data_IF_239891377165
#
_entry.id   IF_239891377165
#
_cell.length_a   1.000
_cell.length_b   1.000
_cell.length_c   1.000
_cell.angle_alpha   90.00
_cell.angle_beta   90.00
_cell.angle_gamma   90.00
#
_symmetry.space_group_name_H-M   'P 1'
#
loop_
_entity.id
_entity.type
_entity.pdbx_description
1 polymer ?
#
# COMPACT_ATOMS: atom_id res chain seq x y z
N UNK A 1 0.68 13.54 29.37
CA UNK A 1 2.17 13.78 28.79
C UNK A 1 1.10 14.54 27.33
N UNK A 2 1.96 14.79 26.58
CA UNK A 2 1.45 14.79 24.95
C UNK A 2 1.70 13.62 24.21
N UNK A 3 0.22 13.68 23.30
CA UNK A 3 0.52 12.68 22.03
C UNK A 3 1.90 12.87 21.42
N UNK A 4 2.81 11.41 20.97
CA UNK A 4 4.12 11.63 20.45
C UNK A 4 3.76 12.05 18.85
N UNK A 5 2.32 11.63 18.45
CA UNK A 5 2.28 12.04 16.79
C UNK A 5 1.90 14.09 16.78
N UNK A 6 2.32 14.00 15.51
CA UNK A 6 3.10 15.72 15.39
C UNK A 6 1.66 15.96 15.14
N UNK A 7 1.22 17.49 16.06
CA UNK A 7 0.12 18.13 15.57
C UNK A 7 -0.98 17.39 16.35
N UNK A 8 -1.07 16.50 17.09
CA UNK A 8 -1.91 15.82 17.95
C UNK A 8 -2.33 16.97 19.17
N UNK A 9 -3.29 17.38 19.40
CA UNK A 9 -3.88 18.19 20.85
C UNK A 9 -4.09 17.45 22.02
N UNK A 10 -4.13 15.96 21.99
CA UNK A 10 -4.62 14.88 22.72
C UNK A 10 -3.63 14.71 23.68
N UNK A 11 -3.73 14.99 25.26
CA UNK A 11 -2.83 15.04 25.80
C UNK A 11 -3.40 13.55 27.39
N UNK A 12 -4.67 12.72 26.70
CA UNK A 12 -5.05 11.86 27.25
C UNK A 12 -3.97 10.65 26.69
N UNK A 13 -2.99 9.99 27.31
CA UNK A 13 -1.62 9.08 26.47
C UNK A 13 -1.62 7.67 27.26
N UNK A 14 -1.41 6.69 26.74
CA UNK A 14 -1.01 5.87 27.30
C UNK A 14 0.55 5.00 26.57
N UNK A 15 1.40 5.03 27.24
CA UNK A 15 2.76 4.22 26.76
C UNK A 15 2.32 3.23 25.38
N UNK A 16 2.74 2.80 24.19
CA UNK A 16 3.07 1.91 23.55
C UNK A 16 3.94 1.32 23.27
N UNK A 17 4.49 0.17 22.76
CA UNK A 17 5.54 -0.43 22.53
C UNK A 17 5.25 -1.19 21.14
N UNK A 18 6.13 -0.62 20.06
CA UNK A 18 5.89 -0.73 18.66
C UNK A 18 7.25 -1.41 18.35
N UNK A 19 7.04 -2.84 17.70
CA UNK A 19 8.07 -3.15 17.23
C UNK A 19 8.69 -2.78 15.75
N UNK A 20 7.76 -2.84 14.95
CA UNK A 20 8.43 -2.74 14.00
C UNK A 20 8.38 -1.15 12.75
N UNK A 21 7.74 -0.37 13.65
CA UNK A 21 7.53 0.77 13.13
C UNK A 21 8.58 1.44 13.67
N UNK A 22 10.14 1.55 12.40
CA UNK A 22 11.01 2.21 12.65
C UNK A 22 10.50 3.76 13.26
N UNK A 23 11.63 3.45 14.63
CA UNK A 23 12.18 4.30 15.26
C UNK A 23 11.10 5.06 16.25
N UNK A 24 10.05 4.35 16.46
CA UNK A 24 9.19 4.50 17.39
C UNK A 24 8.96 3.24 18.56
N UNK A 25 9.96 2.70 19.38
CA UNK A 25 9.93 1.48 19.72
C UNK A 25 8.98 1.66 21.44
N UNK A 26 9.19 2.97 21.77
CA UNK A 26 8.20 3.11 22.99
C UNK A 26 7.71 4.62 22.64
N UNK A 27 6.37 5.05 22.63
CA UNK A 27 5.44 5.93 22.32
C UNK A 27 4.50 6.11 22.96
N UNK A 28 4.71 7.36 23.33
CA UNK A 28 2.67 8.03 24.33
C UNK A 28 1.98 8.43 23.11
N UNK A 29 0.83 7.49 23.11
CA UNK A 29 -0.17 7.70 22.19
C UNK A 29 -1.60 8.00 22.85
N UNK A 30 -2.04 8.60 22.23
CA UNK A 30 -4.17 8.97 22.40
C UNK A 30 -4.92 8.16 22.14
N UNK A 31 -5.21 7.60 22.64
CA UNK A 31 -6.42 6.09 22.31
C UNK A 31 -6.98 6.03 20.96
N UNK A 32 -7.05 6.98 20.48
CA UNK A 32 -7.17 7.24 18.33
C UNK A 32 -6.03 6.80 17.57
N UNK A 33 -5.17 7.54 17.88
CA UNK A 33 -3.63 7.28 17.58
C UNK A 33 -3.06 5.46 18.09
N UNK A 34 -3.22 4.99 19.60
CA UNK A 34 -3.01 3.95 19.66
C UNK A 34 -3.47 2.42 19.09
N UNK A 35 -4.45 2.97 19.02
CA UNK A 35 -5.39 1.89 18.57
C UNK A 35 -4.85 1.35 16.52
N UNK A 36 -4.53 2.61 16.03
CA UNK A 36 -4.13 2.58 14.45
C UNK A 36 -2.74 2.11 14.39
N UNK A 37 -1.57 2.38 15.62
CA UNK A 37 -0.62 2.21 15.53
C UNK A 37 -0.23 0.50 15.82
N UNK A 38 -1.29 0.03 17.12
CA UNK A 38 -0.96 -1.18 17.02
C UNK A 38 -1.33 -2.49 16.29
N UNK A 39 -2.73 -1.58 15.16
CA UNK A 39 -3.12 -2.04 13.79
C UNK A 39 -1.77 -2.05 12.71
N UNK A 40 -0.89 -0.99 12.64
CA UNK A 40 0.11 -1.03 12.13
C UNK A 40 1.86 -1.94 12.07
N UNK A 41 1.67 -1.97 13.46
CA UNK A 41 2.42 -2.89 14.37
C UNK A 41 1.97 -4.69 14.02
N UNK A 42 1.61 -4.90 14.02
CA UNK A 42 0.49 -6.02 13.62
C UNK A 42 0.81 -6.42 12.22
N UNK A 43 0.15 -5.56 11.09
CA UNK A 43 1.11 -6.09 9.80
C UNK A 43 1.84 -5.98 9.62
N UNK A 44 2.71 -5.01 9.87
CA UNK A 44 4.17 -4.98 9.41
C UNK A 44 5.00 -6.31 9.62
N UNK A 45 4.59 -6.89 11.73
CA UNK A 45 4.76 -7.82 11.57
C UNK A 45 4.26 -9.04 10.57
N UNK A 46 3.11 -9.34 10.97
CA UNK A 46 2.36 -10.26 9.73
C UNK A 46 2.97 -10.05 8.16
N UNK A 47 3.47 -9.44 7.70
CA UNK A 47 4.30 -8.73 6.70
C UNK A 47 5.51 -9.44 6.61
N UNK A 48 6.30 -9.00 7.60
CA UNK A 48 7.70 -9.49 8.35
C UNK A 48 7.72 -11.14 8.65
N UNK A 49 6.68 -11.73 8.69
CA UNK A 49 6.31 -12.85 8.76
C UNK A 49 6.24 -13.61 7.84
N UNK A 50 5.89 -13.53 6.68
CA UNK A 50 5.72 -14.14 5.65
C UNK A 50 6.73 -14.68 5.28
N UNK A 51 6.41 -16.40 4.95
CA UNK A 51 7.88 -17.27 4.19
C UNK A 51 8.39 -16.72 2.94
N UNK A 52 9.36 -16.29 3.16
CA UNK A 52 10.44 -15.56 1.73
C UNK A 52 10.35 -14.22 1.69
N UNK A 53 9.86 -13.48 2.87
CA UNK A 53 9.86 -12.01 2.94
C UNK A 53 11.10 -11.70 2.71
N UNK A 54 12.30 -12.40 3.11
CA UNK A 54 13.78 -11.77 3.29
C UNK A 54 14.48 -12.26 2.09
N UNK A 55 14.01 -13.42 1.91
CA UNK A 55 14.71 -14.08 0.11
C UNK A 55 14.14 -13.62 -0.78
N UNK A 56 13.04 -12.21 -0.56
CA UNK A 56 12.51 -11.85 -1.43
C UNK A 56 12.73 -10.85 -2.09
N UNK A 57 13.38 -10.20 -0.54
CA UNK A 57 13.01 -8.91 -0.43
C UNK A 57 13.32 -7.71 -1.54
N UNK A 58 14.59 -8.41 -2.03
CA UNK A 58 15.43 -7.23 -3.47
C UNK A 58 14.16 -7.09 -4.66
N UNK A 59 13.08 -8.05 -4.16
CA UNK A 59 12.13 -7.49 -5.62
C UNK A 59 10.77 -6.63 -5.29
N UNK A 60 11.04 -6.99 -4.22
CA UNK A 60 9.41 -5.85 -3.25
C UNK A 60 9.64 -4.89 -2.43
N UNK A 61 11.27 -4.34 -2.67
CA UNK A 61 11.77 -3.36 -1.66
C UNK A 61 10.87 -2.52 -2.09
N UNK A 62 10.49 -1.61 -3.34
CA UNK A 62 9.61 -0.30 -3.63
C UNK A 62 8.51 -0.81 -2.99
N UNK A 63 7.51 -1.92 -3.43
CA UNK A 63 6.13 -2.51 -3.16
C UNK A 63 5.90 -2.30 -1.49
N UNK A 64 7.42 -2.76 -0.83
CA UNK A 64 7.10 -2.77 0.85
C UNK A 64 7.28 -1.11 1.25
N UNK A 65 8.09 -0.52 0.93
CA UNK A 65 8.73 0.74 1.06
C UNK A 65 7.48 1.83 0.70
N UNK A 66 6.87 1.45 -0.56
CA UNK A 66 5.21 2.70 -0.36
C UNK A 66 4.03 1.99 0.68
N UNK A 67 4.13 0.39 0.85
CA UNK A 67 3.05 -0.15 1.66
C UNK A 67 3.42 0.59 3.13
N UNK A 68 4.43 0.63 3.39
CA UNK A 68 4.63 1.41 4.57
C UNK A 68 4.47 2.80 4.83
N UNK A 69 4.83 3.39 3.82
CA UNK A 69 4.26 4.47 3.75
C UNK A 69 2.90 4.82 3.93
N UNK A 70 2.30 3.89 3.25
CA UNK A 70 0.42 4.00 3.39
C UNK A 70 -0.08 3.78 4.79
N UNK A 71 0.53 2.76 5.35
CA UNK A 71 0.31 2.36 7.10
C UNK A 71 1.16 3.87 7.89
N UNK A 72 2.07 4.45 7.86
CA UNK A 72 2.69 5.44 8.29
C UNK A 72 1.53 6.98 8.26
N UNK A 73 0.63 7.06 6.71
CA UNK A 73 -0.66 8.14 6.51
C UNK A 73 -1.63 7.94 7.33
N UNK A 74 -1.95 6.23 7.24
CA UNK A 74 -2.80 5.96 8.31
C UNK A 74 -2.74 5.90 9.57
N UNK A 75 -1.67 5.75 10.25
CA UNK A 75 -1.33 6.24 11.51
C UNK A 75 -1.83 7.77 12.00
N UNK A 76 -0.91 8.86 10.96
CA UNK A 76 -1.26 10.01 11.22
C UNK A 76 -3.17 10.62 11.14
N UNK A 77 -3.72 9.64 10.75
CA UNK A 77 -5.17 10.27 10.49
C UNK A 77 -5.35 10.58 9.10
N UNK A 78 -4.61 10.01 8.29
CA UNK A 78 -4.71 10.80 6.86
C UNK A 78 -4.82 9.34 5.94
N UNK A 79 -6.20 9.05 5.85
CA UNK A 79 -6.84 7.77 5.35
C UNK A 79 -6.58 7.71 3.64
N UNK A 80 -6.58 9.26 3.15
CA UNK A 80 -6.92 9.16 1.64
C UNK A 80 -5.30 9.15 1.37
N UNK A 81 -4.18 9.71 1.80
CA UNK A 81 -3.33 9.26 1.21
C UNK A 81 -2.86 8.53 1.11
N UNK A 82 -2.96 7.71 2.04
CA UNK A 82 -2.81 6.01 2.93
C UNK A 82 -3.42 5.06 1.61
N UNK A 83 -5.06 5.18 1.30
CA UNK A 83 -5.60 4.32 -0.15
C UNK A 83 -4.75 4.27 -1.04
N UNK A 84 -4.47 6.12 -1.76
CA UNK A 84 -3.40 6.12 -3.07
C UNK A 84 -2.02 5.34 -2.66
N UNK A 85 -1.84 5.74 -1.55
CA UNK A 85 -0.10 4.33 -1.34
C UNK A 85 -0.49 2.77 -1.11
N UNK A 86 -1.65 2.60 -0.78
CA UNK A 86 -1.61 1.26 -0.45
C UNK A 86 -2.00 0.80 -2.33
N UNK A 87 -2.65 1.30 -2.97
CA UNK A 87 -2.71 1.11 -4.45
C UNK A 87 -1.64 1.28 -5.03
N UNK A 88 -0.75 2.07 -4.99
CA UNK A 88 0.53 1.90 -5.90
C UNK A 88 1.72 1.12 -5.45
N UNK A 89 1.67 0.63 -4.20
CA UNK A 89 2.25 -0.38 -3.46
C UNK A 89 2.01 -1.45 -4.37
N UNK A 90 0.45 -1.70 -4.40
CA UNK A 90 0.20 -2.86 -4.95
C UNK A 90 0.05 -3.09 -6.45
N UNK A 91 0.07 -2.13 -7.41
CA UNK A 91 0.45 -1.95 -8.29
C UNK A 91 1.79 -2.60 -8.96
N UNK A 92 2.84 -1.90 -7.96
CA UNK A 92 3.90 -1.78 -7.96
C UNK A 92 4.41 -3.18 -7.80
N UNK A 93 4.24 -4.32 -6.74
CA UNK A 93 4.16 -5.09 -6.49
C UNK A 93 3.72 -6.18 -7.83
N UNK A 94 2.53 -6.45 -8.43
CA UNK A 94 1.90 -7.02 -9.32
C UNK A 94 2.96 -6.83 -10.68
N UNK A 95 3.27 -5.28 -10.76
CA UNK A 95 4.09 -5.05 -12.09
C UNK A 95 5.89 -5.84 -11.71
N UNK A 96 6.48 -5.62 -10.91
CA UNK A 96 7.29 -6.66 -10.70
C UNK A 96 7.50 -8.09 -10.68
N UNK A 97 6.33 -8.44 -10.21
CA UNK A 97 6.23 -9.99 -10.29
C UNK A 97 5.99 -10.41 -11.64
N UNK A 98 5.18 -9.72 -12.34
CA UNK A 98 4.91 -10.16 -13.45
C UNK A 98 5.43 -9.91 -14.70
N UNK A 99 6.54 -9.07 -14.30
CA UNK A 99 7.66 -8.85 -15.06
C UNK A 99 9.26 -9.90 -15.47
N UNK A 100 8.98 -10.84 -13.88
CA UNK A 100 10.07 -11.39 -13.45
C UNK A 100 9.89 -12.79 -14.47
N UNK A 101 10.48 -13.08 -14.57
CA UNK A 101 11.58 -14.29 -15.40
C UNK A 101 12.87 -14.88 -14.41
N UNK A 102 12.84 -16.16 -14.40
CA UNK A 102 14.17 -17.16 -14.00
C UNK A 102 14.89 -16.39 -13.14
N UNK A 103 14.02 -16.36 -12.18
CA UNK A 103 14.40 -15.87 -10.74
C UNK A 103 15.78 -16.54 -9.79
N UNK A 104 16.87 -15.83 -9.90
CA UNK A 104 18.30 -16.39 -9.30
C UNK A 104 18.12 -16.17 -7.96
N UNK A 105 18.23 -17.54 -7.31
CA UNK A 105 18.52 -17.37 -5.45
C UNK A 105 20.05 -17.92 -5.60
N UNK A 106 20.48 -17.44 -4.75
CA UNK A 106 22.07 -17.52 -3.78
C UNK A 106 22.00 -18.59 -3.00
N UNK A 107 23.14 -19.36 -2.57
CA UNK A 107 23.50 -20.02 -2.15
C UNK A 107 22.50 -20.70 -0.66
N UNK A 108 22.34 -18.99 0.17
CA UNK A 108 21.47 -18.93 1.36
C UNK A 108 20.13 -18.81 0.70
N UNK A 109 19.40 -19.16 -0.82
CA UNK A 109 18.04 -18.93 -0.87
C UNK A 109 17.53 -17.65 -1.40
N UNK A 110 18.84 -16.68 -0.95
CA UNK A 110 17.67 -15.32 -1.37
C UNK A 110 17.88 -15.03 -2.57
N UNK A 111 16.93 -14.08 -3.10
CA UNK A 111 16.94 -13.35 -4.81
C UNK A 111 17.59 -12.41 -4.76
N UNK A 112 18.78 -13.05 -5.71
CA UNK A 112 19.99 -11.53 -6.25
C UNK A 112 19.61 -11.25 -7.73
N UNK A 113 18.73 -11.49 -8.10
CA UNK A 113 18.72 -11.58 -9.71
C UNK A 113 17.18 -11.76 -10.05
N UNK A 114 16.89 -11.68 -11.13
CA UNK A 114 16.02 -12.03 -12.03
C UNK A 114 15.79 -11.40 -13.50
N UNK A 115 15.64 -12.62 -14.67
CA UNK A 115 15.88 -11.56 -16.11
C UNK A 115 14.12 -11.07 -15.97
N UNK A 116 14.27 -9.62 -16.43
CA UNK A 116 13.05 -9.26 -17.23
C UNK A 116 12.84 -9.91 -18.25
N UNK A 117 11.27 -9.76 -18.20
CA UNK A 117 10.00 -10.51 -19.54
C UNK A 117 10.15 -9.65 -20.54
N UNK A 118 10.91 -9.39 -21.41
CA UNK A 118 10.77 -8.22 -22.59
C UNK A 118 9.47 -8.31 -23.32
N UNK A 119 8.91 -9.34 -23.54
CA UNK A 119 7.37 -9.46 -24.06
C UNK A 119 6.78 -8.95 -23.00
N UNK A 120 6.38 -9.22 -21.76
CA UNK A 120 5.68 -9.06 -20.76
C UNK A 120 6.04 -6.98 -20.38
N UNK A 121 7.06 -6.78 -20.58
CA UNK A 121 7.70 -5.06 -20.31
C UNK A 121 7.08 -4.60 -21.63
N UNK A 122 7.49 -4.67 -22.93
CA UNK A 122 6.69 -4.17 -23.90
C UNK A 122 5.43 -4.42 -24.37
N UNK A 123 4.56 -5.62 -23.58
CA UNK A 123 2.91 -5.70 -23.63
C UNK A 123 2.95 -4.70 -22.57
N UNK A 124 3.18 -4.89 -21.48
CA UNK A 124 2.99 -3.38 -20.62
C UNK A 124 3.28 -1.91 -21.16
N UNK A 125 4.26 -1.83 -21.53
CA UNK A 125 4.63 -0.51 -21.90
C UNK A 125 3.72 0.23 -23.15
N UNK A 126 3.03 -0.62 -23.56
CA UNK A 126 2.59 -0.18 -25.34
C UNK A 126 0.76 -0.35 -24.81
N UNK A 127 0.42 -0.44 -23.96
CA UNK A 127 -0.70 -0.27 -22.95
C UNK A 127 -0.69 0.81 -22.29
N UNK A 128 -1.52 1.73 -22.07
CA UNK A 128 -1.50 2.49 -20.88
C UNK A 128 -1.91 1.79 -19.48
N UNK A 129 -0.71 0.97 -18.60
CA UNK A 129 -1.12 0.15 -18.01
C UNK A 129 -1.78 0.60 -16.73
N UNK A 130 -2.92 0.12 -16.65
CA UNK A 130 -3.87 0.59 -15.89
C UNK A 130 -3.65 -0.40 -14.75
N UNK A 131 -3.57 -0.06 -13.30
CA UNK A 131 -3.81 -0.99 -12.17
C UNK A 131 -4.90 -2.18 -12.42
N UNK A 132 -5.64 -2.59 -13.20
CA UNK A 132 -6.89 -3.73 -13.55
C UNK A 132 -6.64 -4.30 -14.51
N UNK A 133 -5.29 -3.90 -15.89
CA UNK A 133 -4.55 -4.65 -16.06
C UNK A 133 -3.56 -5.51 -15.82
N UNK A 134 -2.93 -5.17 -14.62
CA UNK A 134 -2.13 -6.09 -13.68
C UNK A 134 -2.75 -6.98 -13.06
N UNK A 135 -4.10 -6.45 -12.68
CA UNK A 135 -4.90 -7.36 -11.83
C UNK A 135 -5.53 -8.15 -13.15
N UNK A 136 -5.44 -8.22 -14.13
CA UNK A 136 -6.52 -9.46 -15.25
C UNK A 136 -4.78 -10.46 -15.38
N UNK A 137 -4.36 -10.09 -15.66
CA UNK A 137 -3.23 -10.67 -15.73
C UNK A 137 -2.73 -11.71 -14.61
N UNK A 138 -2.34 -10.66 -13.87
CA UNK A 138 -2.39 -12.11 -12.48
C UNK A 138 -3.20 -13.22 -12.18
N UNK A 139 -4.82 -12.56 -12.48
CA UNK A 139 -5.46 -13.78 -12.25
C UNK A 139 -5.32 -15.05 -12.94
N UNK A 140 -5.13 -14.27 -14.79
CA UNK A 140 -5.27 -15.37 -15.78
C UNK A 140 -3.82 -16.11 -15.53
N UNK A 141 -2.50 -15.68 -14.77
CA UNK A 141 -1.01 -16.72 -15.09
C UNK A 141 -1.34 -17.29 -13.53
N UNK A 142 -2.75 -17.44 -12.83
CA UNK A 142 -3.03 -18.09 -11.22
C UNK A 142 -2.08 -17.96 -10.51
N UNK A 143 -1.98 -16.27 -10.58
CA UNK A 143 -0.79 -15.45 -9.17
C UNK A 143 -1.66 -15.16 -8.68
N UNK A 144 -3.22 -15.11 -9.06
CA UNK A 144 -4.20 -14.53 -7.83
C UNK A 144 -5.61 -15.48 -8.06
N UNK A 145 -5.66 -16.01 -7.05
CA UNK A 145 -7.53 -16.82 -6.99
C UNK A 145 -8.49 -15.14 -6.87
N UNK A 146 -9.55 -16.01 -6.35
CA UNK A 146 -10.55 -14.97 -7.03
C UNK A 146 -10.79 -13.85 -5.79
N UNK A 147 -10.51 -14.45 -4.32
CA UNK A 147 -10.58 -13.62 -3.19
C UNK A 147 -9.36 -12.76 -3.33
N UNK A 148 -8.10 -12.91 -3.99
CA UNK A 148 -7.21 -12.02 -3.63
C UNK A 148 -7.38 -11.05 -4.44
N UNK A 149 -8.06 -11.74 -5.86
CA UNK A 149 -8.58 -10.60 -6.76
C UNK A 149 -9.22 -9.39 -6.38
N UNK A 150 -10.61 -10.40 -5.41
CA UNK A 150 -11.64 -9.36 -5.02
C UNK A 150 -10.66 -8.18 -3.99
N UNK A 151 -9.70 -8.63 -2.83
CA UNK A 151 -8.58 -7.41 -2.58
C UNK A 151 -8.29 -6.55 -3.76
N UNK A 152 -7.97 -6.80 -4.57
CA UNK A 152 -6.51 -5.98 -5.29
C UNK A 152 -7.92 -4.95 -6.09
N UNK A 153 -8.89 -5.68 -6.68
CA UNK A 153 -10.16 -4.67 -6.96
C UNK A 153 -10.47 -4.06 -6.00
N UNK A 154 -10.73 -3.98 -4.85
CA UNK A 154 -11.19 -3.26 -3.94
C UNK A 154 -10.19 -1.91 -3.35
N UNK A 155 -8.47 -2.59 -3.57
CA UNK A 155 -7.70 -1.45 -3.24
C UNK A 155 -7.61 -0.36 -4.63
N UNK A 156 -7.46 -1.14 -5.87
CA UNK A 156 -7.89 -0.51 -7.08
C UNK A 156 -9.07 0.80 -6.80
N UNK A 157 -9.69 0.01 -6.59
CA UNK A 157 -11.36 1.25 -6.93
C UNK A 157 -11.02 2.31 -5.76
N UNK A 158 -10.34 1.96 -4.60
CA UNK A 158 -10.47 3.22 -3.69
C UNK A 158 -9.31 4.34 -3.81
N UNK A 159 -8.51 3.14 -4.25
CA UNK A 159 -7.60 4.61 -4.51
C UNK A 159 -7.73 5.57 -5.94
N UNK A 160 -8.32 4.61 -6.96
CA UNK A 160 -9.09 5.41 -8.00
C UNK A 160 -9.69 6.44 -8.01
N UNK A 161 -10.88 6.31 -6.53
CA UNK A 161 -12.01 6.82 -6.50
C UNK A 161 -11.30 8.39 -5.56
N UNK A 162 -10.39 7.87 -4.60
CA UNK A 162 -9.53 8.81 -3.79
C UNK A 162 -8.81 9.85 -5.06
N UNK A 163 -8.27 9.35 -6.10
CA UNK A 163 -7.33 10.49 -7.04
C UNK A 163 -8.25 11.02 -8.18
N UNK A 164 -9.43 10.44 -8.24
CA UNK A 164 -10.38 11.28 -8.93
C UNK A 164 -11.38 12.51 -8.32
N UNK A 165 -11.16 12.03 -7.35
CA UNK A 165 -11.72 13.27 -6.20
C UNK A 165 -10.48 14.30 -6.21
N UNK A 166 -9.46 13.82 -5.77
CA UNK A 166 -8.17 15.14 -5.77
C UNK A 166 -8.39 15.75 -6.81
N UNK A 167 -8.54 15.39 -7.93
CA UNK A 167 -8.16 15.54 -9.27
C UNK A 167 -9.65 17.16 -9.18
N UNK A 168 -10.81 16.64 -8.66
CA UNK A 168 -11.69 17.34 -8.63
C UNK A 168 -11.84 18.90 -8.18
N UNK A 169 -11.15 18.51 -6.73
CA UNK A 169 -10.88 19.20 -5.69
C UNK A 169 -9.83 20.48 -6.58
N UNK A 170 -9.03 19.82 -7.27
CA UNK A 170 -7.50 20.83 -7.36
C UNK A 170 -7.98 21.40 -8.02
N UNK A 171 -8.85 21.05 -9.22
CA UNK A 171 -9.77 21.74 -10.67
C UNK A 171 -10.39 22.87 -9.81
N UNK A 172 -11.24 22.66 -8.92
CA UNK A 172 -12.36 23.49 -7.97
C UNK A 172 -11.40 24.25 -7.27
N UNK A 173 -10.36 24.14 -6.66
CA UNK A 173 -9.30 25.36 -6.50
C UNK A 173 -8.21 26.05 -6.93
N UNK A 174 -8.28 25.34 -8.29
CA UNK A 174 -7.35 26.58 -9.22
C UNK A 174 -8.54 27.39 -10.22
N UNK A 175 -9.63 27.06 -10.32
CA UNK A 175 -10.72 27.71 -11.05
C UNK A 175 -11.16 29.30 -9.71
N UNK A 176 -11.50 28.74 -8.45
CA UNK A 176 -11.97 29.72 -7.43
C UNK A 176 -10.59 30.53 -7.14
N UNK A 177 -9.13 29.82 -7.65
CA UNK A 177 -8.13 30.89 -7.18
C UNK A 177 -7.83 32.26 -8.87
N UNK A 178 -8.06 31.78 -9.75
CA UNK A 178 -8.28 32.60 -10.58
C UNK A 178 -9.43 33.34 -11.06
N UNK A 179 -10.40 33.01 -10.46
CA UNK A 179 -11.75 34.05 -10.12
C UNK A 179 -11.53 34.98 -8.88
N UNK A 180 -11.79 35.78 -8.85
CA UNK A 180 -11.21 37.27 -7.34
C UNK A 180 -12.97 36.96 -6.44
N UNK A 181 -13.06 35.41 -6.29
CA UNK A 181 -14.24 35.38 -5.87
C UNK A 181 -14.34 35.45 -4.58
N UNK A 182 -14.66 35.78 -3.45
CA UNK A 182 -14.31 35.82 -1.85
C UNK A 182 -15.26 34.61 -1.75
N UNK A 183 -15.10 34.00 -0.65
CA UNK A 183 -15.24 33.13 0.16
C UNK A 183 -16.71 32.59 -0.31
N UNK A 184 -16.49 31.53 -1.56
CA UNK A 184 -18.18 30.66 -1.44
C UNK A 184 -17.57 29.46 -0.45
N UNK A 185 -18.62 29.67 1.02
CA UNK A 185 -19.03 28.51 1.92
C UNK A 185 -19.48 27.15 1.29
N UNK A 186 -19.93 26.96 0.11
CA UNK A 186 -20.26 26.22 -0.43
C UNK A 186 -19.25 24.92 -0.81
N UNK A 187 -18.41 25.99 -1.06
CA UNK A 187 -16.78 25.04 -1.94
C UNK A 187 -16.67 23.91 -0.37
N UNK A 188 -16.66 24.46 0.37
CA UNK A 188 -16.32 23.80 2.16
C UNK A 188 -17.32 22.67 2.40
N UNK A 189 -18.87 22.67 1.96
CA UNK A 189 -19.64 21.81 2.53
C UNK A 189 -19.85 20.37 1.62
N UNK A 190 -19.37 21.07 0.21
CA UNK A 190 -19.00 19.58 -0.56
C UNK A 190 -17.97 18.85 -0.39
N UNK A 191 -16.86 19.45 1.00
CA UNK A 191 -15.34 18.54 1.16
C UNK A 191 -16.09 17.12 2.33
N UNK A 192 -17.19 16.88 2.15
CA UNK A 192 -17.18 15.78 2.97
C UNK A 192 -16.92 14.12 2.19
N UNK A 193 -16.03 14.17 1.56
CA UNK A 193 -15.57 12.74 1.18
C UNK A 193 -14.25 12.41 1.86
N UNK A 194 -14.69 11.44 2.77
CA UNK A 194 -14.36 11.24 3.57
C UNK A 194 -13.97 9.51 3.74
N UNK A 195 -12.95 8.77 3.37
CA UNK A 195 -12.95 7.49 3.56
C UNK A 195 -12.42 7.35 4.86
N UNK A 196 -13.36 6.48 5.49
CA UNK A 196 -13.68 6.41 6.85
C UNK A 196 -12.54 5.51 7.76
N UNK A 197 -12.08 5.24 8.89
CA UNK A 197 -11.12 4.80 9.38
C UNK A 197 -11.43 3.40 8.89
N UNK A 198 -12.84 2.41 8.91
CA UNK A 198 -13.00 1.34 8.65
C UNK A 198 -12.42 0.90 7.33
N UNK A 199 -13.14 1.78 6.38
CA UNK A 199 -12.71 1.43 5.24
C UNK A 199 -11.23 1.84 4.39
N UNK A 200 -10.60 2.54 5.24
CA UNK A 200 -9.01 2.90 4.99
C UNK A 200 -8.09 1.52 5.64
N UNK A 201 -8.65 1.05 6.77
CA UNK A 201 -7.63 0.05 7.72
C UNK A 201 -7.88 -1.22 6.60
N UNK A 202 -9.26 -1.42 6.20
CA UNK A 202 -9.48 -2.92 5.18
C UNK A 202 -9.12 -2.74 4.01
N UNK A 203 -8.44 -1.59 3.02
CA UNK A 203 -7.94 -0.86 2.48
C UNK A 203 -6.34 -1.75 2.50
N UNK A 204 -5.77 -1.20 3.67
CA UNK A 204 -4.50 -1.54 4.18
C UNK A 204 -4.32 -3.24 4.05
N UNK A 205 -5.39 -3.95 5.03
CA UNK A 205 -5.56 -5.37 5.01
C UNK A 205 -5.10 -5.92 3.96
N UNK A 206 -6.51 -5.45 2.92
CA UNK A 206 -6.35 -5.73 1.25
C UNK A 206 -4.73 -6.12 0.44
N UNK A 207 -4.37 -5.06 0.89
CA UNK A 207 -2.92 -4.58 0.18
C UNK A 207 -1.88 -5.26 0.84
N UNK A 208 -2.04 -5.51 2.05
CA UNK A 208 -1.06 -6.68 3.07
C UNK A 208 -1.25 -8.00 2.49
N UNK A 209 -2.45 -8.08 2.75
CA UNK A 209 -3.10 -10.02 2.09
C UNK A 209 -2.37 -10.05 0.78
N UNK A 210 -2.57 -9.20 -0.31
CA UNK A 210 -2.34 -9.63 -1.63
C UNK A 210 -0.12 -9.96 -1.51
N UNK A 211 0.11 -8.61 -0.87
CA UNK A 211 1.59 -8.45 -1.09
C UNK A 211 2.03 -9.48 -0.58
N UNK A 212 1.67 -10.19 0.70
CA UNK A 212 2.18 -11.83 1.47
C UNK A 212 2.19 -12.68 0.40
N UNK A 213 0.75 -12.80 -0.08
CA UNK A 213 0.63 -13.83 -1.00
C UNK A 213 1.99 -13.88 -2.56
N UNK A 214 1.94 -12.77 -2.91
CA UNK A 214 3.13 -12.67 -3.98
C UNK A 214 4.30 -12.71 -3.47
N UNK A 215 4.54 -12.36 -2.30
CA UNK A 215 6.16 -12.67 -1.64
C UNK A 215 6.36 -14.59 -1.68
N UNK A 216 5.17 -15.00 -1.09
CA UNK A 216 4.74 -16.39 -0.82
C UNK A 216 5.67 -17.27 -1.88
N UNK A 217 4.70 -16.74 -3.06
CA UNK A 217 4.26 -17.79 -4.48
C UNK A 217 5.93 -17.17 -5.03
N UNK A 218 6.76 -16.31 -4.80
CA UNK A 218 8.17 -16.13 -5.59
C UNK A 218 8.82 -16.75 -4.69
N UNK A 219 9.03 -17.10 -3.36
CA UNK A 219 9.55 -17.39 -2.99
C UNK A 219 9.03 -19.54 -3.19
N UNK A 220 7.92 -19.99 -3.20
CA UNK A 220 7.73 -20.93 -3.43
C UNK A 220 8.71 -21.64 -5.11
N UNK A 221 8.52 -20.64 -6.12
CA UNK A 221 9.13 -20.84 -7.57
C UNK A 221 11.08 -20.80 -6.95
N UNK A 222 11.55 -20.48 -5.96
CA UNK A 222 12.88 -20.84 -5.55
C UNK A 222 12.86 -22.41 -5.11
N UNK A 223 12.04 -22.77 -4.58
CA UNK A 223 12.03 -23.98 -4.03
C UNK A 223 11.66 -25.32 -4.72
N UNK A 224 11.02 -24.65 -6.66
CA UNK A 224 10.41 -25.78 -7.45
C UNK A 224 12.36 -25.88 -7.90
N UNK A 225 12.96 -24.66 -8.35
CA UNK A 225 13.90 -24.62 -9.66
C UNK A 225 15.13 -25.18 -8.46
N UNK A 226 15.26 -26.12 -6.87
CA UNK A 226 16.26 -27.00 -6.80
C UNK A 226 15.95 -27.99 -6.55
N UNK A 227 15.07 -28.90 -7.35
CA UNK A 227 14.67 -30.25 -7.41
C UNK A 227 15.04 -30.88 -8.61
#
# INVERSE_FOLDING_TARGET
MKCSVPYCINENTEPVKLKHVNGWPEVQLCNFHAERFKFIDDELDSLAQTRGFNETYFMFYIPIELLKQALLAFGMGLNEPSAIMARSALEAALFYRLIAKDLKFNNNGVLVSYTPDDQNINMLKDKKIGFQFLINCAKIGGLLNNNLTECANKVKNNGDHIAHLAEQFTRKLTEASKSSIKNNSSITNDLKIWLDNEEAKKNIDCAVEVMKHLIEETYKLASVAKT
#
